data_IF_723394615346
#
_entry.id   IF_723394615346
#
_cell.length_a   1.000
_cell.length_b   1.000
_cell.length_c   1.000
_cell.angle_alpha   90.00
_cell.angle_beta   90.00
_cell.angle_gamma   90.00
#
_symmetry.space_group_name_H-M   'P 1'
#
loop_
_entity.id
_entity.type
_entity.pdbx_description
1 polymer ?
#
# COMPACT_ATOMS: atom_id res chain seq x y z
N UNK A 1 -16.20 26.99 25.24
CA UNK A 1 -15.12 26.02 24.73
C UNK A 1 -13.66 26.28 24.15
N UNK A 2 -12.69 27.05 25.52
CA UNK A 2 -11.59 27.65 24.30
C UNK A 2 -10.76 26.54 23.99
N UNK A 3 -10.49 26.23 22.45
CA UNK A 3 -9.82 25.48 21.82
C UNK A 3 -8.41 26.49 21.52
N UNK A 4 -7.32 26.33 22.44
CA UNK A 4 -6.37 26.39 22.03
C UNK A 4 -5.76 26.34 20.97
N UNK A 5 -5.65 27.70 20.66
CA UNK A 5 -5.77 28.40 19.29
C UNK A 5 -3.95 27.22 18.47
N UNK A 6 -4.10 26.11 17.97
CA UNK A 6 -2.71 26.30 17.14
C UNK A 6 -3.60 26.79 15.77
N UNK A 7 -3.46 28.16 15.66
CA UNK A 7 -3.52 28.82 14.55
C UNK A 7 -2.46 28.98 14.07
N UNK A 8 -1.91 28.86 12.68
CA UNK A 8 -0.57 29.11 11.94
C UNK A 8 0.32 28.21 12.17
N UNK A 9 -0.04 26.65 12.40
CA UNK A 9 1.10 26.18 11.74
C UNK A 9 1.34 25.84 10.96
N UNK A 10 2.75 26.66 10.18
CA UNK A 10 3.59 25.88 9.16
C UNK A 10 3.63 24.67 8.77
N UNK A 11 3.44 24.12 8.25
CA UNK A 11 3.52 22.74 7.21
C UNK A 11 4.94 22.07 7.37
N UNK A 12 5.74 22.85 7.97
CA UNK A 12 7.39 22.83 8.06
C UNK A 12 7.00 22.43 9.23
N UNK A 13 6.88 22.87 10.44
CA UNK A 13 6.56 22.89 11.97
C UNK A 13 5.54 21.40 12.23
N UNK A 14 4.92 20.68 11.17
CA UNK A 14 4.19 19.57 11.78
C UNK A 14 4.82 18.63 11.45
N UNK A 15 5.16 17.39 12.30
CA UNK A 15 5.86 16.05 11.63
C UNK A 15 6.21 15.68 10.76
N UNK A 16 7.27 15.34 10.84
CA UNK A 16 7.21 14.65 9.16
C UNK A 16 6.55 13.69 8.90
N UNK A 17 5.54 13.29 9.39
CA UNK A 17 4.47 12.19 8.76
C UNK A 17 3.33 12.92 8.05
N UNK A 18 3.26 13.99 8.83
CA UNK A 18 1.84 15.15 8.44
C UNK A 18 2.63 15.98 6.58
N UNK A 19 3.72 16.35 7.04
CA UNK A 19 4.25 17.05 6.11
C UNK A 19 4.19 15.76 4.46
N UNK A 20 4.90 14.67 5.25
CA UNK A 20 4.90 14.03 4.08
C UNK A 20 3.70 13.34 3.44
N UNK A 21 2.44 13.11 4.28
CA UNK A 21 1.22 12.90 3.22
C UNK A 21 0.59 13.94 2.95
N UNK A 22 0.71 14.96 3.53
CA UNK A 22 0.41 16.07 2.40
C UNK A 22 0.68 16.40 0.90
N UNK A 23 1.86 16.18 1.01
CA UNK A 23 2.49 15.79 -0.66
C UNK A 23 1.95 15.21 -1.09
N UNK A 24 1.82 13.62 -0.73
CA UNK A 24 1.00 12.57 -1.48
C UNK A 24 -0.51 12.83 -1.55
N UNK A 25 -1.00 13.58 -0.46
CA UNK A 25 -2.55 13.94 -1.27
C UNK A 25 -2.59 14.66 -1.95
N UNK A 26 -1.46 15.70 -1.79
CA UNK A 26 -1.84 16.57 -3.08
C UNK A 26 -1.73 16.48 -4.71
N UNK A 27 -0.20 15.21 -4.39
CA UNK A 27 -0.04 14.17 -5.59
C UNK A 27 -1.53 13.86 -6.39
N UNK A 28 -1.95 12.81 -4.91
CA UNK A 28 -3.50 12.27 -5.80
C UNK A 28 -4.54 12.47 -6.40
N UNK A 29 -4.60 13.83 -4.98
CA UNK A 29 -5.71 14.96 -5.63
C UNK A 29 -5.55 15.62 -7.10
N UNK A 30 -4.87 15.99 -7.51
CA UNK A 30 -4.35 16.71 -9.03
C UNK A 30 -4.07 15.39 -9.82
N UNK A 31 -4.03 14.40 -9.82
CA UNK A 31 -3.58 12.93 -10.75
C UNK A 31 -4.85 12.80 -11.39
N UNK A 32 -5.33 12.23 -12.58
CA UNK A 32 -6.42 12.02 -13.20
C UNK A 32 -6.13 11.25 -13.98
N UNK A 33 -7.49 10.54 -14.55
CA UNK A 33 -7.44 8.93 -15.13
C UNK A 33 -6.36 9.12 -16.59
N UNK A 34 -5.88 7.72 -16.31
CA UNK A 34 -4.75 7.78 -17.52
C UNK A 34 -3.63 8.70 -17.24
N UNK A 35 -3.64 9.57 -16.23
CA UNK A 35 -2.10 9.44 -15.53
C UNK A 35 -1.18 8.20 -15.02
N UNK A 36 -0.13 8.49 -14.76
CA UNK A 36 0.95 7.41 -14.08
C UNK A 36 1.80 8.35 -12.52
N UNK A 37 1.19 7.89 -11.71
CA UNK A 37 1.59 7.77 -10.16
C UNK A 37 2.97 6.84 -10.06
N UNK A 38 3.97 7.58 -9.75
CA UNK A 38 5.31 6.57 -9.13
C UNK A 38 5.17 7.17 -7.54
N UNK A 39 5.13 6.31 -6.72
CA UNK A 39 5.64 6.24 -5.50
C UNK A 39 6.63 5.36 -4.63
N UNK A 40 7.68 5.97 -3.71
CA UNK A 40 8.55 5.13 -3.12
C UNK A 40 8.37 5.10 -1.68
N UNK A 41 8.02 4.40 -1.16
CA UNK A 41 7.60 4.14 0.92
C UNK A 41 6.91 4.89 1.00
N UNK A 42 5.47 4.96 0.46
CA UNK A 42 4.23 5.92 0.52
C UNK A 42 4.04 6.07 2.48
N UNK A 43 3.97 4.78 3.15
CA UNK A 43 3.60 4.41 4.68
C UNK A 43 4.93 4.77 5.71
N UNK A 44 6.05 5.35 5.17
CA UNK A 44 7.24 6.03 6.30
C UNK A 44 6.34 7.08 7.09
N UNK A 45 6.70 6.79 8.20
CA UNK A 45 5.87 7.85 9.27
C UNK A 45 4.71 8.11 9.98
N UNK A 46 3.80 6.98 8.74
CA UNK A 46 2.37 6.50 8.66
C UNK A 46 2.17 5.24 10.13
N UNK A 47 1.05 5.60 10.87
CA UNK A 47 0.71 4.67 11.75
C UNK A 47 0.04 4.12 10.85
N UNK A 48 0.13 2.36 11.41
CA UNK A 48 -0.43 1.65 10.54
C UNK A 48 -1.50 1.47 10.18
N UNK A 49 -2.30 2.32 10.42
CA UNK A 49 -4.21 2.76 10.37
C UNK A 49 -4.61 3.82 9.18
N UNK A 50 -3.40 4.21 9.51
CA UNK A 50 -2.79 5.27 8.17
C UNK A 50 -2.55 4.65 7.06
N UNK A 51 -1.14 3.55 7.56
CA UNK A 51 -1.35 3.11 6.05
C UNK A 51 -2.07 2.37 5.06
N UNK A 52 -3.32 1.53 6.39
CA UNK A 52 -4.27 0.82 5.87
C UNK A 52 -5.29 1.62 5.19
N UNK A 53 -5.23 3.01 5.25
CA UNK A 53 -6.29 4.04 4.84
C UNK A 53 -5.54 4.76 3.50
N UNK A 54 -4.43 4.50 3.48
CA UNK A 54 -3.57 4.91 2.21
C UNK A 54 -3.43 3.51 1.26
N UNK A 55 -3.54 2.56 1.39
CA UNK A 55 -3.91 1.49 0.72
C UNK A 55 -5.21 1.53 -0.01
N UNK A 56 -6.11 2.06 0.76
CA UNK A 56 -7.60 2.50 0.19
C UNK A 56 -7.86 3.71 -0.62
N UNK A 57 -7.02 4.64 -0.44
CA UNK A 57 -6.73 5.78 -1.03
C UNK A 57 -5.91 5.35 -2.85
N UNK A 58 -5.12 5.01 -2.83
CA UNK A 58 -4.72 3.72 -4.14
C UNK A 58 -5.36 3.34 -4.38
N UNK A 59 -6.32 2.28 -4.22
CA UNK A 59 -6.63 1.12 -4.51
C UNK A 59 -8.32 1.97 -5.40
N UNK A 60 -8.65 3.12 -5.18
CA UNK A 60 -9.61 3.75 -5.18
C UNK A 60 -9.55 4.71 -6.40
N UNK A 61 -8.40 5.16 -6.23
CA UNK A 61 -7.43 5.80 -8.07
C UNK A 61 -7.01 4.66 -8.91
N UNK A 62 -6.80 3.76 -8.95
CA UNK A 62 -6.78 2.77 -9.67
C UNK A 62 -7.54 2.48 -10.53
N UNK A 63 -8.90 1.91 -9.50
CA UNK A 63 -9.99 1.82 -9.71
C UNK A 63 -10.73 2.70 -10.63
N UNK A 64 -10.35 3.48 -10.84
CA UNK A 64 -10.83 5.37 -11.73
C UNK A 64 -9.58 5.23 -13.00
N UNK A 65 -8.84 4.41 -13.06
CA UNK A 65 -8.20 4.81 -14.18
C UNK A 65 -6.59 5.45 -14.10
N UNK A 66 -6.39 5.64 -13.09
CA UNK A 66 -5.50 6.11 -12.62
C UNK A 66 -4.09 4.90 -12.36
N UNK A 67 -3.15 5.30 -13.22
CA UNK A 67 -2.11 3.95 -13.33
C UNK A 67 -0.58 4.45 -12.13
N UNK A 68 -0.71 3.11 -10.69
CA UNK A 68 -0.17 3.24 -10.10
C UNK A 68 0.98 2.27 -10.07
N UNK A 69 2.30 2.67 -9.55
CA UNK A 69 3.72 2.00 -9.46
C UNK A 69 3.79 2.54 -7.91
N UNK A 70 3.98 1.39 -6.86
CA UNK A 70 4.13 1.60 -5.23
C UNK A 70 5.29 0.58 -5.15
N UNK A 71 6.69 1.64 -4.93
CA UNK A 71 7.44 0.43 -4.05
C UNK A 71 7.12 0.98 -2.43
N UNK A 72 6.76 -0.51 -1.96
CA UNK A 72 6.77 -1.12 -0.27
C UNK A 72 7.37 -1.66 0.06
N UNK A 73 7.79 -1.37 1.46
CA UNK A 73 7.96 -2.98 2.30
C UNK A 73 6.78 -2.88 3.67
N UNK A 74 5.72 -2.37 3.02
CA UNK A 74 4.05 -1.90 3.92
C UNK A 74 3.32 -3.19 3.80
N UNK A 75 3.26 -4.57 4.95
CA UNK A 75 2.18 -5.39 4.99
C UNK A 75 0.96 -4.97 4.59
N UNK A 76 1.03 -4.04 5.97
CA UNK A 76 -0.84 -3.24 5.84
C UNK A 76 -1.40 -2.62 4.90
N UNK A 77 -0.30 -1.91 3.63
CA UNK A 77 -0.87 -1.53 2.29
C UNK A 77 -1.26 -2.43 1.51
N UNK A 78 0.27 -3.86 1.38
CA UNK A 78 -0.50 -5.02 0.51
C UNK A 78 -2.00 -5.71 0.88
N UNK A 79 -2.38 -6.12 1.95
CA UNK A 79 -2.90 -6.23 2.86
C UNK A 79 -4.77 -5.78 2.52
N UNK A 80 -4.39 -4.42 2.42
CA UNK A 80 -5.67 -3.21 2.00
C UNK A 80 -6.00 -3.34 0.76
N UNK A 81 -4.80 -3.84 -0.09
CA UNK A 81 -5.45 -3.42 -1.56
C UNK A 81 -5.97 -4.90 -1.68
N UNK A 82 -5.10 -5.49 -1.10
CA UNK A 82 -5.92 -7.37 -1.44
C UNK A 82 -7.93 -7.41 -1.12
N UNK A 83 -7.62 -6.88 0.02
CA UNK A 83 -9.36 -6.73 0.84
C UNK A 83 -10.28 -5.55 0.06
N UNK A 84 -9.44 -4.60 -0.91
CA UNK A 84 -10.23 -3.58 -1.67
C UNK A 84 -10.61 -4.65 -3.26
N UNK A 85 -9.76 -5.56 -3.42
CA UNK A 85 -10.27 -6.50 -4.68
C UNK A 85 -11.11 -7.57 -4.60
N UNK A 86 -11.19 -8.36 -2.64
CA UNK A 86 -11.87 -9.20 -2.19
C UNK A 86 -13.34 -8.21 -2.16
N UNK A 87 -13.46 -7.19 -1.84
CA UNK A 87 -14.88 -6.00 -1.59
C UNK A 87 -15.17 -5.99 -3.25
N UNK A 88 -14.59 -6.41 -4.18
CA UNK A 88 -15.13 -5.72 -5.49
C UNK A 88 -14.87 -3.94 -5.70
N UNK A 89 -14.56 -3.72 -5.14
CA UNK A 89 -13.77 -1.89 -5.24
C UNK A 89 -12.73 -1.72 -5.64
N UNK A 90 -11.85 -2.99 -6.27
CA UNK A 90 -10.62 -2.64 -7.82
C UNK A 90 -10.71 -4.29 -7.78
N UNK A 91 -11.02 -3.88 -9.57
CA UNK A 91 -10.88 -5.37 -10.06
C UNK A 91 -9.54 -6.08 -9.95
N UNK A 92 -9.28 -7.53 -9.59
CA UNK A 92 -8.42 -7.96 -10.11
C UNK A 92 -6.63 -8.21 -10.48
N UNK A 93 -7.57 -8.03 -11.76
CA UNK A 93 -6.56 -7.83 -13.11
C UNK A 93 -5.99 -6.70 -13.04
N UNK A 94 -6.52 -5.39 -12.22
CA UNK A 94 -6.16 -3.97 -11.98
C UNK A 94 -5.03 -4.28 -11.12
N UNK A 95 -4.22 -5.00 -10.24
CA UNK A 95 -3.53 -5.09 -9.90
C UNK A 95 -2.63 -6.29 -9.99
N UNK A 96 -0.75 -5.86 -9.53
CA UNK A 96 0.56 -7.01 -9.86
C UNK A 96 1.04 -6.65 -8.75
N UNK A 97 1.59 -7.53 -8.37
CA UNK A 97 3.09 -7.56 -7.57
C UNK A 97 4.11 -8.14 -7.59
N UNK A 98 5.31 -7.29 -7.91
CA UNK A 98 6.60 -7.41 -8.25
C UNK A 98 7.31 -7.77 -7.34
N UNK A 99 7.50 -9.24 -6.44
CA UNK A 99 8.23 -9.17 -5.88
C UNK A 99 9.84 -9.33 -5.98
N UNK A 100 10.82 -8.97 -5.26
CA UNK A 100 12.03 -9.38 -5.32
C UNK A 100 12.69 -9.57 -3.85
N UNK A 101 13.05 -11.24 -3.95
CA UNK A 101 13.52 -11.79 -3.00
C UNK A 101 15.00 -10.72 -2.33
N UNK A 102 15.47 -10.66 -2.79
CA UNK A 102 17.29 -9.83 -3.28
C UNK A 102 17.59 -9.49 -4.13
N UNK A 103 18.32 -8.61 -3.88
CA UNK A 103 19.29 -7.55 -4.41
C UNK A 103 19.56 -8.25 -6.01
N UNK A 104 20.00 -9.41 -6.07
CA UNK A 104 20.46 -10.19 -7.68
C UNK A 104 19.81 -11.22 -7.84
N UNK A 105 18.38 -11.32 -7.00
CA UNK A 105 17.66 -12.26 -7.55
C UNK A 105 16.36 -11.60 -8.51
N UNK A 106 15.81 -12.59 -9.46
CA UNK A 106 14.95 -12.09 -10.55
C UNK A 106 13.80 -11.65 -9.60
N UNK A 107 12.68 -10.81 -10.35
CA UNK A 107 11.47 -10.35 -9.51
C UNK A 107 10.71 -11.69 -9.76
N UNK A 108 9.57 -11.85 -9.00
CA UNK A 108 8.68 -12.99 -9.08
C UNK A 108 7.68 -12.65 -8.94
N UNK A 109 6.97 -12.32 -10.09
CA UNK A 109 5.70 -11.71 -10.14
C UNK A 109 4.15 -12.20 -9.47
N UNK A 110 3.59 -11.69 -9.00
CA UNK A 110 2.48 -12.30 -8.41
C UNK A 110 1.05 -11.85 -8.95
N UNK A 111 0.16 -12.56 -8.80
CA UNK A 111 -1.35 -11.85 -9.04
C UNK A 111 -2.26 -11.75 -7.98
N UNK A 112 -3.43 -11.29 -7.67
CA UNK A 112 -4.48 -11.65 -6.81
C UNK A 112 -5.96 -11.66 -7.29
N UNK A 113 -6.27 -12.95 -6.49
CA UNK A 113 -7.30 -13.50 -7.08
C UNK A 113 -9.19 -12.74 -6.85
N UNK A 114 -10.14 -13.11 -7.17
CA UNK A 114 -11.39 -12.01 -6.42
C UNK A 114 -11.22 -12.35 -5.10
N UNK A 115 -10.89 -13.47 -4.23
CA UNK A 115 -11.27 -13.68 -2.98
C UNK A 115 -9.69 -13.44 -2.28
N UNK A 116 -9.01 -11.99 -2.76
CA UNK A 116 -7.90 -11.46 -2.27
C UNK A 116 -6.38 -12.55 -1.84
N UNK A 117 -6.86 -13.55 -2.30
CA UNK A 117 -5.20 -14.86 -2.39
C UNK A 117 -4.70 -14.52 -2.90
N UNK A 118 -3.08 -14.52 -2.89
CA UNK A 118 -1.90 -14.75 -3.83
C UNK A 118 -2.08 -15.91 -4.85
N UNK A 119 -1.63 -15.45 -6.68
CA UNK A 119 -1.76 -16.36 -7.21
C UNK A 119 -0.15 -16.14 -7.81
N UNK A 120 0.14 -17.63 -8.35
CA UNK A 120 1.30 -17.58 -9.22
C UNK A 120 0.66 -16.59 -10.66
N UNK A 121 1.83 -16.69 -11.90
CA UNK A 121 1.76 -16.15 -13.36
C UNK A 121 0.43 -17.25 -13.80
N UNK A 122 0.29 -18.40 -13.25
CA UNK A 122 -0.46 -19.46 -14.10
C UNK A 122 -1.98 -19.27 -13.37
N UNK A 123 -2.24 -19.00 -12.33
CA UNK A 123 -3.24 -18.47 -11.37
C UNK A 123 -3.42 -19.39 -10.29
N UNK A 124 -2.49 -20.43 -10.20
CA UNK A 124 -2.79 -21.41 -8.82
C UNK A 124 -2.25 -20.32 -7.50
N UNK A 125 -3.26 -20.41 -6.54
CA UNK A 125 -3.12 -20.07 -5.75
C UNK A 125 -1.86 -20.26 -4.78
N UNK A 126 -1.16 -19.38 -4.36
CA UNK A 126 0.46 -19.68 -3.47
C UNK A 126 0.19 -18.64 -2.11
N UNK A 127 1.10 -19.06 -1.09
CA UNK A 127 1.43 -18.03 -0.17
C UNK A 127 2.25 -16.98 -0.64
N UNK A 128 2.42 -16.13 0.24
CA UNK A 128 3.20 -14.89 -0.60
C UNK A 128 4.99 -15.48 -0.52
N UNK A 129 5.54 -15.26 -0.95
CA UNK A 129 6.98 -15.62 -0.69
C UNK A 129 8.04 -15.05 0.63
N UNK A 130 8.52 -16.36 0.66
CA UNK A 130 8.93 -16.21 2.45
C UNK A 130 10.30 -14.51 2.58
N UNK A 131 10.55 -14.42 3.97
CA UNK A 131 10.97 -12.90 3.79
C UNK A 131 10.23 -11.61 4.21
N UNK A 132 8.94 -11.64 3.90
CA UNK A 132 8.42 -10.51 3.74
C UNK A 132 7.11 -10.31 5.49
N UNK A 133 6.32 -11.87 5.13
CA UNK A 133 5.51 -11.30 6.80
C UNK A 133 5.29 -12.65 7.24
N UNK A 134 6.53 -13.56 7.12
CA UNK A 134 7.24 -14.41 8.35
C UNK A 134 7.52 -14.50 9.34
N UNK A 135 8.48 -13.50 9.37
CA UNK A 135 9.41 -13.32 10.97
C UNK A 135 8.22 -12.96 12.27
N UNK A 136 7.06 -11.92 11.80
CA UNK A 136 6.57 -11.72 12.88
C UNK A 136 5.71 -12.97 13.26
N UNK A 137 4.69 -13.31 12.41
CA UNK A 137 3.74 -15.05 12.51
C UNK A 137 4.66 -16.30 13.36
N UNK A 138 5.66 -16.48 12.87
CA UNK A 138 6.71 -17.71 13.73
C UNK A 138 6.96 -17.32 15.19
N UNK A 139 7.71 -16.04 15.12
CA UNK A 139 8.29 -15.65 16.36
C UNK A 139 6.72 -15.28 17.48
N UNK A 140 5.34 -14.98 16.69
CA UNK A 140 4.64 -14.63 18.45
C UNK A 140 3.74 -16.25 18.02
N UNK A 141 4.02 -17.23 17.49
CA UNK A 141 3.73 -18.79 17.67
C UNK A 141 4.77 -19.04 18.56
N UNK A 142 5.99 -18.94 18.91
CA UNK A 142 7.30 -19.42 20.06
C UNK A 142 6.59 -18.51 20.72
N UNK A 143 5.90 -17.43 21.46
CA UNK A 143 6.10 -16.74 22.37
C UNK A 143 4.64 -17.32 23.15
N UNK A 144 3.36 -18.16 22.46
CA UNK A 144 2.49 -18.49 22.91
C UNK A 144 1.32 -17.56 23.32
#
# INVERSE_FOLDING_TARGET
FDSGGIENISPLNTGAGSSFVLKLLVMCLTTRPGDLLLIENPEIHLHPGAQSRLGRLLAFMAARGVQIVVETHCEHLINRIRYEIYRKELSAKDAVIHYKPGARDAFETLSINERGHYCDVAGHEKPFPGGFFDSTLAELLEIG
#
